data_IF_505688074037
#
_entry.id   IF_505688074037
#
_cell.length_a   1.000
_cell.length_b   1.000
_cell.length_c   1.000
_cell.angle_alpha   90.00
_cell.angle_beta   90.00
_cell.angle_gamma   90.00
#
_symmetry.space_group_name_H-M   'P 1'
#
loop_
_entity.id
_entity.type
_entity.pdbx_description
1 polymer ?
#
# COMPACT_ATOMS: atom_id res chain seq x y z
N UNK A 1 -13.85 4.56 6.92
CA UNK A 1 -14.19 3.77 8.31
C UNK A 1 -12.87 2.72 7.77
N UNK A 2 -11.75 2.08 8.84
CA UNK A 2 -11.32 1.03 8.82
C UNK A 2 -11.71 -0.24 9.54
N UNK A 3 -12.55 -1.12 8.91
CA UNK A 3 -12.61 -2.33 8.76
C UNK A 3 -11.49 -3.31 8.71
N UNK A 4 -11.00 -3.84 10.25
CA UNK A 4 -10.41 -4.94 10.58
C UNK A 4 -11.18 -6.27 9.97
N UNK A 5 -10.94 -7.50 9.35
CA UNK A 5 -11.54 -8.84 9.45
C UNK A 5 -10.85 -9.29 10.32
N UNK A 6 -11.42 -9.24 11.87
CA UNK A 6 -10.73 -10.02 12.98
C UNK A 6 -11.67 -11.42 13.11
N UNK A 7 -11.16 -12.15 13.71
CA UNK A 7 -11.86 -13.52 13.42
C UNK A 7 -10.70 -15.28 13.76
N UNK A 8 -10.62 -14.99 14.76
CA UNK A 8 -9.97 -16.52 14.61
C UNK A 8 -8.90 -16.48 15.94
N UNK A 9 -9.37 -17.24 17.45
CA UNK A 9 -7.97 -16.87 18.50
C UNK A 9 -7.22 -18.27 17.70
N UNK A 10 -5.87 -17.79 18.06
CA UNK A 10 -4.66 -18.20 17.26
C UNK A 10 -4.37 -19.96 18.02
N UNK A 11 -5.53 -21.23 17.01
CA UNK A 11 -5.65 -22.54 17.61
C UNK A 11 -4.64 -23.39 17.06
N UNK A 12 -3.42 -22.79 16.36
CA UNK A 12 -2.33 -23.92 16.00
C UNK A 12 -0.82 -22.76 15.54
N UNK A 13 0.06 -23.56 15.52
CA UNK A 13 1.41 -23.24 15.54
C UNK A 13 1.81 -22.59 14.59
N UNK A 14 1.00 -21.64 13.48
CA UNK A 14 1.45 -21.06 12.12
C UNK A 14 0.98 -19.71 11.75
N UNK A 15 1.43 -19.05 10.97
CA UNK A 15 1.18 -17.98 10.54
C UNK A 15 -0.19 -17.08 10.44
N UNK A 16 0.05 -15.79 11.44
CA UNK A 16 -1.54 -15.21 11.06
C UNK A 16 -1.61 -14.15 10.22
N UNK A 17 -2.70 -14.69 8.82
CA UNK A 17 -2.84 -13.38 8.04
C UNK A 17 -3.98 -12.29 8.66
N UNK A 18 -3.46 -11.03 8.87
CA UNK A 18 -4.56 -9.84 9.37
C UNK A 18 -4.53 -9.12 7.54
N UNK A 19 -5.66 -9.10 7.37
CA UNK A 19 -6.22 -7.69 6.34
C UNK A 19 -6.59 -6.49 7.05
N UNK A 20 -6.57 -5.66 6.65
CA UNK A 20 -6.76 -4.04 7.22
C UNK A 20 -7.17 -3.96 6.22
N UNK A 21 -8.81 -3.15 5.81
CA UNK A 21 -9.12 -2.51 5.06
C UNK A 21 -9.63 -1.36 4.89
N UNK A 22 -8.76 0.01 4.10
CA UNK A 22 -9.06 1.36 4.35
C UNK A 22 -9.70 2.01 3.15
N UNK A 23 -10.87 2.14 3.45
CA UNK A 23 -11.32 3.04 2.67
C UNK A 23 -12.35 4.52 3.31
N UNK A 24 -11.79 6.09 2.58
CA UNK A 24 -12.45 6.61 3.12
C UNK A 24 -13.74 7.25 2.55
N UNK A 25 -14.30 7.18 2.97
CA UNK A 25 -16.11 7.55 2.63
C UNK A 25 -16.61 8.71 2.90
N UNK A 26 -17.73 9.28 1.48
CA UNK A 26 -18.32 10.29 2.20
C UNK A 26 -18.85 11.01 1.11
N UNK A 27 -19.20 12.24 0.78
CA UNK A 27 -19.54 12.78 -0.62
C UNK A 27 -18.23 13.51 -1.01
N UNK A 28 -18.43 13.42 -2.67
CA UNK A 28 -17.22 14.09 -4.09
C UNK A 28 -16.89 15.61 -3.33
N UNK A 29 -15.68 15.81 -3.04
CA UNK A 29 -15.25 17.15 -2.76
C UNK A 29 -15.03 17.04 -0.87
N UNK A 30 -15.20 16.02 -0.29
CA UNK A 30 -15.50 16.55 1.24
C UNK A 30 -13.62 16.42 1.24
N UNK A 31 -12.48 16.45 0.39
CA UNK A 31 -11.41 15.93 1.09
C UNK A 31 -11.06 14.57 1.56
N UNK A 32 -11.81 13.95 1.12
CA UNK A 32 -11.11 12.47 1.31
C UNK A 32 -9.71 12.02 1.12
N UNK A 33 -9.21 12.27 -0.02
CA UNK A 33 -8.06 12.24 -0.36
C UNK A 33 -7.40 12.85 0.10
N UNK A 34 -7.57 14.30 0.66
CA UNK A 34 -6.35 14.67 1.57
C UNK A 34 -6.41 14.56 2.55
N UNK A 35 -7.36 14.16 3.34
CA UNK A 35 -7.41 13.52 4.90
C UNK A 35 -6.47 12.40 4.88
N UNK A 36 -6.86 11.23 3.72
CA UNK A 36 -6.28 10.17 4.04
C UNK A 36 -4.90 9.86 3.62
N UNK A 37 -4.25 10.78 2.36
CA UNK A 37 -2.82 10.67 2.13
C UNK A 37 -2.24 11.87 2.28
N UNK A 38 -3.26 13.12 2.22
CA UNK A 38 -2.34 14.55 2.42
C UNK A 38 -1.41 14.82 1.20
N UNK A 39 -1.41 16.38 1.35
CA UNK A 39 -0.15 16.53 0.46
C UNK A 39 1.31 16.56 0.69
N UNK A 40 2.15 16.46 -0.12
CA UNK A 40 3.60 16.45 -0.15
C UNK A 40 3.81 16.79 1.23
N UNK A 41 3.99 18.23 1.88
CA UNK A 41 4.32 18.51 2.71
C UNK A 41 3.46 18.66 4.25
N UNK A 42 2.08 17.62 4.37
CA UNK A 42 2.16 17.66 5.33
C UNK A 42 1.20 16.21 5.42
N UNK A 43 1.82 14.57 5.50
CA UNK A 43 1.53 13.56 5.59
C UNK A 43 0.08 13.56 6.07
N UNK A 44 -0.93 12.84 5.25
CA UNK A 44 -2.11 11.94 5.71
C UNK A 44 -2.19 11.01 6.74
N UNK A 45 -3.63 10.61 6.88
CA UNK A 45 -3.37 9.38 7.53
C UNK A 45 -2.99 7.99 6.98
N UNK A 46 -2.99 7.96 6.14
CA UNK A 46 -2.10 6.75 5.57
C UNK A 46 -0.61 6.85 5.82
N UNK A 47 0.19 7.27 5.28
CA UNK A 47 1.60 7.48 5.34
C UNK A 47 2.11 7.60 6.91
N UNK A 48 1.32 8.26 7.69
CA UNK A 48 1.09 8.22 9.33
C UNK A 48 0.94 6.79 10.12
N UNK A 49 0.15 6.41 9.57
CA UNK A 49 -0.31 4.78 10.03
C UNK A 49 0.76 4.12 9.33
N UNK A 50 1.55 4.18 8.42
CA UNK A 50 2.69 3.50 7.74
C UNK A 50 3.34 3.52 8.61
N UNK A 51 3.83 4.88 9.18
CA UNK A 51 5.18 4.71 10.36
C UNK A 51 4.97 3.85 11.39
N UNK A 52 3.74 4.18 12.39
CA UNK A 52 3.32 3.90 13.23
C UNK A 52 3.15 2.12 13.38
N UNK A 53 2.21 1.34 12.37
CA UNK A 53 3.15 0.32 12.07
C UNK A 53 4.47 -0.30 11.95
N UNK A 54 4.88 0.31 11.44
CA UNK A 54 6.02 -0.22 11.04
C UNK A 54 7.15 -0.03 12.13
N UNK A 55 6.72 1.27 13.16
CA UNK A 55 7.48 1.58 14.17
C UNK A 55 7.40 0.59 15.35
N UNK A 56 5.96 -0.26 15.19
CA UNK A 56 5.48 -0.92 16.36
C UNK A 56 6.28 -2.45 15.71
N UNK A 57 6.81 -2.65 14.45
CA UNK A 57 7.13 -3.97 14.63
C UNK A 57 8.23 -4.20 14.30
N UNK A 58 9.49 -3.00 14.68
CA UNK A 58 10.63 -2.70 14.31
C UNK A 58 11.24 -4.12 14.95
N UNK A 59 12.84 -4.51 14.37
CA UNK A 59 13.15 -5.75 14.79
C UNK A 59 12.55 -7.03 15.07
N UNK A 60 11.21 -7.21 14.95
CA UNK A 60 10.03 -8.05 14.16
C UNK A 60 10.06 -8.47 12.96
N UNK A 61 10.40 -7.47 12.11
CA UNK A 61 10.12 -7.82 10.90
C UNK A 61 10.88 -9.44 10.56
N UNK A 62 9.90 -10.06 9.86
CA UNK A 62 9.96 -11.34 9.15
C UNK A 62 11.30 -11.23 7.84
N UNK A 63 12.72 -11.91 8.11
CA UNK A 63 13.35 -11.96 6.85
C UNK A 63 13.39 -12.19 5.90
N UNK A 64 12.12 -13.74 5.62
CA UNK A 64 12.13 -13.95 4.36
C UNK A 64 10.88 -13.66 4.01
N UNK A 65 10.88 -13.51 2.21
CA UNK A 65 9.88 -13.02 1.21
C UNK A 65 8.98 -14.29 1.22
N UNK A 66 9.02 -15.42 1.89
CA UNK A 66 8.35 -16.89 1.47
C UNK A 66 6.78 -17.07 2.05
N UNK A 67 6.29 -16.21 2.76
CA UNK A 67 5.11 -16.19 3.12
C UNK A 67 4.54 -14.85 2.61
N UNK A 68 3.31 -16.05 1.66
CA UNK A 68 2.64 -14.41 0.52
C UNK A 68 1.07 -14.64 1.38
N UNK A 69 0.24 -13.56 1.55
CA UNK A 69 -0.71 -14.08 1.91
C UNK A 69 -1.83 -13.90 0.79
N UNK A 70 -3.00 -14.98 1.37
CA UNK A 70 -3.61 -16.14 -0.04
C UNK A 70 -5.17 -15.91 0.84
N UNK A 71 -6.11 -15.02 -0.35
CA UNK A 71 -7.52 -15.10 -0.52
C UNK A 71 -7.33 -14.29 0.80
N UNK A 72 -8.52 -13.65 2.18
CA UNK A 72 -8.85 -13.13 3.47
C UNK A 72 -7.68 -13.59 4.55
N UNK A 73 -7.83 -14.73 4.73
CA UNK A 73 -6.81 -15.49 5.83
C UNK A 73 -5.90 -16.88 5.78
N UNK A 74 -5.67 -16.97 4.81
CA UNK A 74 -4.77 -17.90 4.06
C UNK A 74 -3.16 -17.35 3.68
N UNK A 75 -2.41 -18.05 3.92
CA UNK A 75 -1.17 -18.24 3.17
C UNK A 75 -0.58 -19.17 2.41
N UNK A 76 0.39 -18.88 1.63
CA UNK A 76 1.45 -19.62 0.87
C UNK A 76 2.97 -20.11 1.43
N UNK A 77 3.29 -20.57 1.33
CA UNK A 77 4.62 -20.73 0.94
C UNK A 77 4.85 -20.92 -0.25
N UNK A 78 5.87 -19.70 -0.77
CA UNK A 78 6.67 -19.28 -1.92
C UNK A 78 7.67 -20.43 -1.86
N UNK A 79 7.79 -21.04 -3.21
CA UNK A 79 9.52 -21.61 -3.42
C UNK A 79 9.98 -20.40 -3.98
N UNK A 80 11.60 -20.74 -3.81
CA UNK A 80 12.86 -19.76 -4.42
C UNK A 80 12.71 -19.04 -5.60
N UNK A 81 12.23 -19.85 -6.71
CA UNK A 81 11.94 -19.38 -7.77
C UNK A 81 10.62 -18.09 -7.71
N UNK A 82 9.52 -18.40 -7.11
CA UNK A 82 8.63 -17.57 -6.89
C UNK A 82 8.80 -16.48 -6.02
N UNK A 83 9.89 -16.72 -5.21
CA UNK A 83 10.40 -15.46 -4.45
C UNK A 83 11.05 -14.60 -5.12
N UNK A 84 12.24 -15.13 -6.31
CA UNK A 84 12.67 -14.87 -6.85
C UNK A 84 12.03 -13.64 -8.05
N UNK A 85 10.69 -14.45 -8.25
CA UNK A 85 9.74 -13.45 -9.79
C UNK A 85 9.47 -12.44 -8.93
N UNK A 86 8.75 -12.78 -7.69
CA UNK A 86 7.92 -11.46 -6.98
C UNK A 86 9.25 -10.28 -6.45
N UNK A 87 10.21 -11.10 -5.85
CA UNK A 87 11.37 -9.75 -5.85
C UNK A 87 11.66 -8.50 -7.26
N UNK A 88 11.66 -9.69 -8.39
CA UNK A 88 11.73 -9.00 -9.84
C UNK A 88 10.71 -8.12 -10.29
N UNK A 89 9.23 -8.72 -10.13
CA UNK A 89 8.32 -7.65 -10.69
C UNK A 89 8.23 -6.41 -9.21
N UNK A 90 8.42 -6.46 -8.11
CA UNK A 90 8.84 -5.63 -6.84
C UNK A 90 9.43 -4.55 -7.52
N UNK A 91 11.11 -4.57 -7.57
CA UNK A 91 11.97 -4.18 -7.88
C UNK A 91 11.50 -3.57 -9.72
N UNK A 92 10.53 -3.94 -10.38
CA UNK A 92 10.24 -3.62 -11.46
C UNK A 92 9.39 -2.12 -11.39
N UNK A 93 8.22 -2.63 -10.28
CA UNK A 93 7.40 -1.39 -9.96
C UNK A 93 8.15 -0.56 -9.20
N UNK A 94 9.16 -0.77 -8.16
CA UNK A 94 9.67 0.45 -7.85
C UNK A 94 10.54 1.71 -8.55
N UNK A 95 10.53 0.94 -9.78
CA UNK A 95 11.77 1.52 -10.72
C UNK A 95 10.87 2.54 -11.42
N UNK A 96 9.34 2.76 -11.43
CA UNK A 96 8.82 3.27 -11.82
C UNK A 96 8.30 4.62 -11.12
N UNK A 97 8.65 4.52 -10.36
CA UNK A 97 8.92 5.96 -9.30
C UNK A 97 9.86 6.75 -9.36
N UNK A 98 11.22 6.32 -9.32
CA UNK A 98 12.40 6.62 -10.11
C UNK A 98 12.80 7.62 -11.54
N UNK A 99 11.70 7.33 -12.03
CA UNK A 99 12.14 7.69 -13.33
C UNK A 99 10.74 9.06 -13.68
N UNK A 100 10.23 8.89 -12.52
CA UNK A 100 9.24 10.15 -12.63
C UNK A 100 9.87 11.86 -11.49
N UNK A 101 10.79 10.78 -10.72
CA UNK A 101 11.66 12.16 -9.96
C UNK A 101 12.29 12.97 -10.55
N UNK A 102 13.18 12.16 -11.78
CA UNK A 102 14.43 12.77 -12.87
C UNK A 102 13.30 13.67 -13.95
N UNK A 103 12.21 13.59 -13.83
CA UNK A 103 11.43 14.52 -14.66
C UNK A 103 10.91 15.71 -13.90
N UNK A 104 10.88 15.79 -12.68
CA UNK A 104 10.79 17.47 -12.18
C UNK A 104 12.00 18.13 -10.97
N UNK A 105 13.10 17.53 -11.21
CA UNK A 105 14.92 17.90 -11.25
C UNK A 105 15.31 18.43 -12.00
N UNK A 106 14.53 19.04 -13.26
CA UNK A 106 15.39 20.30 -13.73
C UNK A 106 14.82 21.71 -13.76
N UNK A 107 15.39 22.29 -12.44
CA UNK A 107 15.39 24.00 -11.75
C UNK A 107 15.27 24.61 -10.74
N UNK A 108 16.58 24.77 -10.07
CA UNK A 108 17.33 25.35 -9.28
C UNK A 108 17.61 24.43 -7.89
N UNK A 109 19.08 24.16 -8.26
CA UNK A 109 20.24 23.96 -6.84
C UNK A 109 20.86 25.27 -6.77
N UNK A 110 20.04 26.23 -5.17
CA UNK A 110 20.90 26.72 -5.07
C UNK A 110 21.06 26.64 -3.42
N UNK A 111 21.86 25.60 -2.74
CA UNK A 111 22.68 25.34 -1.65
C UNK A 111 22.60 26.67 -0.96
N UNK A 112 21.37 26.37 0.28
CA UNK A 112 21.79 27.52 1.29
C UNK A 112 21.68 27.11 2.87
N UNK A 113 22.73 27.13 3.18
CA UNK A 113 22.65 26.74 5.04
C UNK A 113 22.14 27.63 5.50
N UNK A 114 22.12 27.15 7.27
CA UNK A 114 22.05 28.15 8.22
C UNK A 114 20.79 28.70 8.50
N UNK A 115 19.84 28.19 9.42
CA UNK A 115 19.57 28.69 10.67
C UNK A 115 18.62 27.62 11.64
N UNK A 116 18.70 27.79 12.55
CA UNK A 116 18.06 27.20 13.49
C UNK A 116 16.58 28.23 14.34
N UNK A 117 15.35 27.58 14.20
CA UNK A 117 14.65 27.78 14.82
C UNK A 117 13.67 26.82 15.80
N UNK A 118 13.86 26.75 16.97
CA UNK A 118 12.58 26.29 17.53
C UNK A 118 12.22 24.83 17.75
N UNK A 119 12.28 23.95 17.73
CA UNK A 119 12.07 22.63 18.31
C UNK A 119 11.05 23.43 19.73
N UNK A 120 9.95 23.66 19.56
CA UNK A 120 9.20 23.75 20.57
C UNK A 120 7.49 22.51 20.74
N UNK A 121 7.50 21.53 20.49
CA UNK A 121 6.39 20.65 21.29
C UNK A 121 6.39 19.43 21.00
N UNK A 122 6.76 18.92 22.56
CA UNK A 122 6.43 17.85 23.15
C UNK A 122 5.53 16.55 22.40
N UNK A 123 5.83 16.10 21.77
CA UNK A 123 4.65 15.12 21.45
C UNK A 123 5.67 13.88 21.78
N UNK A 124 5.35 13.40 23.23
CA UNK A 124 5.38 11.97 23.49
C UNK A 124 6.22 10.82 22.54
N UNK A 125 6.90 10.64 22.36
CA UNK A 125 6.88 9.58 21.53
C UNK A 125 6.63 8.05 22.12
N UNK A 126 5.20 8.55 22.14
CA UNK A 126 4.17 7.36 22.87
C UNK A 126 4.73 5.91 21.42
N UNK A 127 5.23 5.27 21.87
CA UNK A 127 5.64 4.33 21.16
C UNK A 127 5.08 3.03 21.23
N UNK A 128 3.95 3.05 20.46
CA UNK A 128 3.20 2.23 20.51
C UNK A 128 3.56 0.86 20.28
N UNK A 129 4.14 -0.18 21.25
CA UNK A 129 4.61 -1.24 21.71
C UNK A 129 3.53 -2.66 21.14
N UNK A 130 4.02 -3.47 20.40
CA UNK A 130 2.31 -4.50 20.39
C UNK A 130 2.57 -4.96 21.56
N UNK A 131 1.19 -5.20 22.39
CA UNK A 131 1.81 -6.42 23.46
C UNK A 131 1.42 -7.63 22.55
N UNK A 132 2.63 -8.24 21.95
CA UNK A 132 2.40 -9.60 21.29
C UNK A 132 3.72 -9.99 22.08
N UNK A 133 4.00 -11.76 22.02
CA UNK A 133 5.24 -12.03 22.18
C UNK A 133 6.52 -11.81 21.35
N UNK A 134 7.51 -11.53 21.78
CA UNK A 134 8.76 -10.79 21.13
C UNK A 134 9.37 -12.20 20.25
N UNK A 135 8.65 -13.68 20.16
CA UNK A 135 9.20 -14.29 19.03
C UNK A 135 8.20 -14.19 17.89
N UNK A 136 7.27 -13.56 17.91
CA UNK A 136 6.41 -13.22 17.05
C UNK A 136 7.36 -12.35 15.90
N UNK A 137 6.91 -12.98 14.63
CA UNK A 137 7.64 -11.79 13.45
C UNK A 137 6.57 -11.83 12.51
N UNK A 138 6.78 -10.40 11.84
CA UNK A 138 5.84 -10.10 10.83
C UNK A 138 6.17 -9.29 9.58
N UNK A 139 5.40 -10.27 8.69
CA UNK A 139 5.40 -9.62 7.33
C UNK A 139 4.40 -8.61 6.71
N UNK A 140 4.70 -7.48 6.09
CA UNK A 140 3.67 -6.79 5.54
C UNK A 140 3.39 -6.95 3.66
N UNK A 141 2.30 -6.93 3.40
CA UNK A 141 2.36 -6.99 2.21
C UNK A 141 1.09 -5.74 1.99
N UNK A 142 1.18 -5.19 0.75
CA UNK A 142 0.19 -4.20 0.32
C UNK A 142 -0.61 -4.59 -0.92
N UNK A 143 -1.42 -3.98 -0.90
CA UNK A 143 -2.43 -4.42 -2.11
C UNK A 143 -3.06 -3.06 -2.41
N UNK A 144 -3.19 -2.66 -3.47
CA UNK A 144 -4.27 -1.65 -3.88
C UNK A 144 -4.87 -1.74 -5.02
N UNK A 145 -6.20 -1.22 -4.69
CA UNK A 145 -7.21 -1.78 -6.23
C UNK A 145 -8.33 0.01 -6.36
N UNK A 146 -9.18 0.35 -7.10
CA UNK A 146 -9.78 0.42 -7.45
C UNK A 146 -11.43 -0.04 -7.33
N UNK A 147 -12.51 0.60 -7.20
CA UNK A 147 -13.74 -0.02 -7.73
C UNK A 147 -14.60 1.14 -7.85
N UNK A 148 -14.59 0.83 -9.48
CA UNK A 148 -15.43 2.11 -10.45
C UNK A 148 -16.27 1.10 -11.44
N UNK A 149 -17.39 1.90 -11.58
CA UNK A 149 -18.65 1.35 -12.19
C UNK A 149 -19.27 -0.21 -11.59
N UNK A 150 -19.00 -0.81 -10.76
CA UNK A 150 -18.71 -2.35 -10.52
C UNK A 150 -17.65 -3.18 -11.09
N UNK A 151 -16.83 -3.07 -11.25
CA UNK A 151 -15.31 -3.18 -11.78
C UNK A 151 -14.30 -2.87 -11.16
N UNK A 152 -13.55 -3.77 -10.07
CA UNK A 152 -12.38 -3.95 -9.57
C UNK A 152 -11.03 -3.95 -10.17
N UNK A 153 -10.42 -2.99 -10.06
CA UNK A 153 -9.15 -2.54 -11.15
C UNK A 153 -7.93 -2.52 -9.79
N UNK A 154 -7.09 -3.27 -10.31
CA UNK A 154 -5.93 -3.51 -9.68
C UNK A 154 -4.75 -2.28 -10.00
N UNK A 155 -4.49 -1.40 -8.51
CA UNK A 155 -3.62 -0.20 -9.29
C UNK A 155 -2.24 -0.28 -9.29
N UNK A 156 -1.95 -1.69 -8.51
CA UNK A 156 -0.28 -2.08 -8.85
C UNK A 156 -0.16 -2.95 -10.04
N UNK A 157 -0.83 -3.35 -10.51
CA UNK A 157 -1.20 -4.26 -12.40
C UNK A 157 -0.13 -2.86 -13.43
N UNK A 158 1.14 -3.50 -13.89
CA UNK A 158 1.77 -3.07 -14.64
C UNK A 158 0.23 -3.01 -16.01
N UNK A 159 0.02 -2.28 -16.66
CA UNK A 159 -0.66 -2.53 -17.91
C UNK A 159 0.35 -2.85 -19.11
N UNK A 160 0.39 -4.50 -19.64
CA UNK A 160 1.48 -4.48 -20.66
C UNK A 160 1.32 -3.65 -21.96
N UNK A 161 2.10 -3.10 -22.46
CA UNK A 161 2.68 -2.59 -23.59
C UNK A 161 2.09 -3.40 -24.68
N UNK A 162 0.69 -2.09 -25.13
CA UNK A 162 -0.22 -3.10 -26.37
C UNK A 162 -1.52 -2.97 -25.54
N UNK A 163 -2.01 -2.96 -24.25
CA UNK A 163 -2.94 -3.01 -23.48
C UNK A 163 -3.60 -1.36 -23.30
N UNK A 164 -4.94 -1.09 -23.76
CA UNK A 164 -5.31 0.34 -23.28
C UNK A 164 -5.69 0.33 -21.63
N UNK A 165 -6.45 -0.85 -21.26
CA UNK A 165 -7.19 -0.51 -20.22
C UNK A 165 -6.56 -1.98 -19.26
N UNK A 166 -6.58 -2.19 -17.65
CA UNK A 166 -6.34 -3.05 -17.31
C UNK A 166 -7.69 -3.91 -16.69
N UNK A 167 -7.09 -5.43 -16.25
CA UNK A 167 -7.76 -6.58 -16.53
C UNK A 167 -9.05 -5.72 -15.48
N UNK A 168 -10.57 -5.74 -15.24
CA UNK A 168 -11.21 -6.05 -14.39
C UNK A 168 -11.54 -7.25 -13.20
N UNK A 169 -11.03 -7.26 -12.15
CA UNK A 169 -10.85 -8.27 -11.14
C UNK A 169 -12.14 -8.79 -11.05
N UNK A 170 -12.13 -9.58 -10.17
CA UNK A 170 -13.63 -10.56 -9.75
C UNK A 170 -13.99 -11.12 -8.64
N UNK A 171 -14.48 -10.02 -7.85
CA UNK A 171 -14.88 -11.16 -6.50
C UNK A 171 -15.36 -12.77 -6.46
N UNK A 172 -14.86 -13.20 -5.56
CA UNK A 172 -14.27 -15.00 -5.73
C UNK A 172 -14.30 -15.10 -3.67
N UNK A 173 -15.26 -16.35 -3.79
CA UNK A 173 -15.95 -16.76 -2.36
C UNK A 173 -16.76 -17.95 -2.17
N UNK A 174 -16.75 -18.45 -0.98
CA UNK A 174 -18.17 -18.89 -0.46
C UNK A 174 -18.45 -18.55 0.94
N UNK A 175 -19.65 -18.43 1.10
CA UNK A 175 -20.69 -17.89 2.54
C UNK A 175 -19.40 -17.13 3.55
N UNK A 176 -19.52 -15.91 3.58
CA UNK A 176 -18.64 -15.02 4.51
C UNK A 176 -17.29 -14.83 4.10
N UNK A 177 -16.79 -15.42 3.25
CA UNK A 177 -15.10 -15.54 3.03
C UNK A 177 -15.56 -15.05 1.46
N UNK A 178 -15.34 -13.51 0.95
CA UNK A 178 -15.10 -13.20 -0.36
C UNK A 178 -13.74 -12.72 -0.38
N UNK A 179 -12.76 -12.70 -1.26
CA UNK A 179 -11.99 -11.97 -1.37
C UNK A 179 -11.48 -11.74 -3.25
N UNK A 180 -10.83 -10.45 -3.59
CA UNK A 180 -10.54 -10.30 -4.79
C UNK A 180 -9.62 -11.45 -5.42
N UNK A 181 -10.00 -11.98 -6.49
CA UNK A 181 -8.93 -12.76 -7.40
C UNK A 181 -8.10 -12.13 -8.09
N UNK A 182 -6.99 -12.93 -8.01
CA UNK A 182 -5.76 -12.15 -8.94
C UNK A 182 -5.13 -10.83 -8.19
N UNK A 183 -5.55 -10.06 -7.15
CA UNK A 183 -5.24 -9.11 -6.51
C UNK A 183 -3.54 -9.07 -6.41
N UNK A 184 -2.96 -8.19 -6.86
CA UNK A 184 -1.53 -7.75 -6.92
C UNK A 184 -1.09 -8.09 -5.25
N UNK A 185 -0.43 -8.27 -4.53
CA UNK A 185 0.49 -8.18 -3.30
C UNK A 185 1.84 -7.90 -3.23
N UNK A 186 1.99 -6.45 -2.91
CA UNK A 186 3.61 -6.22 -2.87
C UNK A 186 4.32 -6.41 -1.48
N UNK A 187 5.46 -6.98 -0.91
CA UNK A 187 5.77 -7.05 0.33
C UNK A 187 6.52 -5.50 0.55
N UNK A 188 6.37 -5.26 1.49
CA UNK A 188 7.10 -4.12 2.26
C UNK A 188 7.50 -4.17 3.19
N UNK A 189 8.74 -3.90 3.21
CA UNK A 189 9.83 -3.96 4.25
C UNK A 189 10.48 -3.05 5.09
N UNK A 190 9.75 -1.86 4.54
CA UNK A 190 9.60 -0.43 5.47
C UNK A 190 8.22 0.52 5.31
N UNK A 191 8.09 1.30 6.09
CA UNK A 191 7.14 2.52 6.01
C UNK A 191 7.24 3.02 4.16
N UNK A 192 8.43 3.81 4.31
CA UNK A 192 8.76 4.41 3.04
C UNK A 192 8.48 3.00 1.53
N UNK A 193 8.74 2.02 1.86
CA UNK A 193 8.52 1.13 0.78
C UNK A 193 6.35 1.07 0.22
N UNK A 194 6.47 0.51 1.58
CA UNK A 194 4.99 0.60 1.40
C UNK A 194 3.59 2.10 0.60
N UNK A 195 4.62 2.88 1.34
CA UNK A 195 4.36 4.46 1.09
C UNK A 195 4.41 4.55 -0.67
N UNK A 196 5.53 4.31 -1.26
CA UNK A 196 6.06 4.24 -2.33
C UNK A 196 5.05 3.29 -3.38
N UNK A 197 4.53 2.19 -2.78
CA UNK A 197 3.97 1.41 -3.40
C UNK A 197 2.27 1.72 -3.66
N UNK A 198 1.92 2.87 -2.79
CA UNK A 198 0.74 3.13 -2.72
C UNK A 198 1.05 4.79 -3.47
N UNK A 199 1.95 5.43 -3.59
CA UNK A 199 2.32 6.64 -4.71
C UNK A 199 2.08 5.89 -5.76
N UNK A 200 2.83 4.75 -6.76
CA UNK A 200 2.46 3.91 -7.97
C UNK A 200 1.09 4.36 -7.96
N UNK A 201 0.47 3.24 -7.09
CA UNK A 201 -1.33 2.95 -7.36
C UNK A 201 -1.75 4.24 -7.79
N UNK A 202 -1.90 5.52 -6.49
CA UNK A 202 -2.21 6.85 -6.84
C UNK A 202 -2.01 7.28 -8.12
N UNK A 203 -1.13 7.10 -8.81
CA UNK A 203 -0.66 7.44 -10.10
C UNK A 203 -1.40 6.75 -11.42
N UNK A 204 -1.20 5.24 -11.34
CA UNK A 204 -2.05 4.62 -11.73
C UNK A 204 -3.31 4.78 -12.20
N UNK A 205 -4.03 5.17 -10.73
CA UNK A 205 -5.74 5.86 -10.51
C UNK A 205 -5.93 7.38 -11.68
N UNK A 206 -5.33 7.86 -11.47
CA UNK A 206 -4.61 9.61 -12.12
C UNK A 206 -5.12 9.14 -13.64
N UNK A 207 -3.97 8.24 -14.28
CA UNK A 207 -4.43 7.73 -15.34
C UNK A 207 -5.82 6.65 -15.52
N UNK A 208 -6.18 6.21 -15.11
CA UNK A 208 -7.33 5.84 -15.28
C UNK A 208 -8.47 6.78 -15.71
N UNK A 209 -8.36 7.86 -15.64
CA UNK A 209 -9.46 9.19 -15.96
C UNK A 209 -9.82 9.26 -17.12
N UNK A 210 -10.68 8.72 -17.86
CA UNK A 210 -10.92 8.96 -19.18
C UNK A 210 -11.61 10.18 -19.77
N UNK A 211 -10.76 11.02 -20.21
CA UNK A 211 -11.11 12.78 -20.90
C UNK A 211 -13.20 11.58 -20.95
N UNK A 212 -13.82 13.06 -20.17
CA UNK A 212 -14.62 13.36 -20.81
C UNK A 212 -14.91 13.63 -22.39
N UNK A 213 -15.71 12.78 -22.86
CA UNK A 213 -15.83 13.20 -24.51
C UNK A 213 -16.62 14.51 -24.43
N UNK A 214 -15.62 15.46 -25.08
CA UNK A 214 -16.01 17.02 -25.57
C UNK A 214 -17.28 16.54 -26.26
N UNK A 215 -18.20 17.48 -25.78
CA UNK A 215 -19.86 17.00 -26.69
C UNK A 215 -19.56 18.28 -27.79
N UNK A 216 -19.67 18.08 -29.03
CA UNK A 216 -19.74 18.65 -30.30
C UNK A 216 -21.12 19.81 -29.98
N UNK A 217 -20.23 20.80 -30.35
CA UNK A 217 -21.26 22.20 -30.29
C UNK A 217 -22.52 21.87 -31.98
#
# INVERSE_FOLDING_TARGET
MMESCFGGKPEREGPVVETVWCSPYGVTNAGKTFTFLGPEHDSGLLPRSLSVIFNSIEGRVYPRSDLKPQRCRDFIRLTTEQQAAESSSKRSLLRLLKESDRSQTSGRSTFLDGSSLSTDSSVSEDSFCLDVDSNVRFSVWVSFCEIYNDNIHDLLEQVPSGQQRRTALRLSGRQGNSFIKDLRWVQASSSEEAYRVMKIGRKNQSFSSTPSTVCPA
#
